data_IF_051133977450
#
_entry.id   IF_051133977450
#
_cell.length_a   1.000
_cell.length_b   1.000
_cell.length_c   1.000
_cell.angle_alpha   90.00
_cell.angle_beta   90.00
_cell.angle_gamma   90.00
#
_symmetry.space_group_name_H-M   'P 1'
#
loop_
_entity.id
_entity.type
_entity.pdbx_description
1 polymer ?
#
# COMPACT_ATOMS: atom_id res chain seq x y z
N UNK A 1 4.29 -2.43 1.50
CA UNK A 1 4.24 -3.14 3.31
C UNK A 1 4.46 -1.52 4.02
N UNK A 2 3.78 -1.58 5.08
CA UNK A 2 3.93 -0.40 5.93
C UNK A 2 2.78 0.48 6.23
N UNK A 3 2.52 0.26 5.08
CA UNK A 3 1.17 1.36 4.69
C UNK A 3 -0.22 1.09 5.61
N UNK A 4 -0.77 1.83 5.39
CA UNK A 4 -2.26 1.57 6.33
C UNK A 4 -3.26 0.91 5.53
N UNK A 5 -4.05 0.19 5.95
CA UNK A 5 -4.80 -0.69 5.49
C UNK A 5 -6.69 -0.46 5.36
N UNK A 6 -7.50 -0.70 4.57
CA UNK A 6 -9.07 0.00 4.77
C UNK A 6 -9.99 -0.79 4.74
N UNK A 7 -10.61 -1.59 5.33
CA UNK A 7 -12.09 -1.93 5.91
C UNK A 7 -13.34 -0.96 4.93
N UNK A 8 -13.65 -1.63 3.84
CA UNK A 8 -14.24 -0.59 3.15
C UNK A 8 -15.95 -1.71 3.02
N UNK A 9 -16.84 -0.50 2.94
CA UNK A 9 -18.26 -1.24 2.49
C UNK A 9 -18.10 -0.43 0.85
N UNK A 10 -19.00 -1.39 0.07
CA UNK A 10 -19.36 -1.06 -1.54
C UNK A 10 -20.83 0.09 -0.81
N UNK A 11 -20.53 1.12 -2.50
CA UNK A 11 -21.83 1.68 -2.07
C UNK A 11 -22.51 1.38 -3.64
N UNK A 12 -22.25 0.58 -4.29
CA UNK A 12 -22.91 -0.37 -5.01
C UNK A 12 -23.08 0.96 -6.38
N UNK A 13 -21.91 1.86 -6.77
CA UNK A 13 -22.22 2.51 -8.21
C UNK A 13 -22.41 1.65 -8.99
N UNK A 14 -23.50 2.02 -9.90
CA UNK A 14 -23.71 1.53 -11.12
C UNK A 14 -22.68 1.70 -11.99
N UNK A 15 -22.04 3.11 -12.26
CA UNK A 15 -21.24 3.23 -13.40
C UNK A 15 -19.82 2.96 -13.34
N UNK A 16 -19.54 2.24 -12.29
CA UNK A 16 -18.03 1.72 -11.79
C UNK A 16 -18.28 0.21 -11.93
N UNK A 17 -19.63 -0.40 -12.45
CA UNK A 17 -20.33 -2.06 -12.19
C UNK A 17 -20.50 -2.76 -10.82
N UNK A 18 -20.49 -1.89 -9.58
CA UNK A 18 -20.24 -1.93 -8.42
C UNK A 18 -19.21 -2.62 -8.23
N UNK A 19 -17.94 -2.09 -8.48
CA UNK A 19 -16.55 -2.33 -8.37
C UNK A 19 -15.79 -1.12 -7.99
N UNK A 20 -14.40 -1.68 -6.78
CA UNK A 20 -13.64 -0.28 -6.74
C UNK A 20 -12.15 -0.85 -6.63
N UNK A 21 -11.34 0.03 -5.96
CA UNK A 21 -9.46 -0.06 -6.36
C UNK A 21 -9.57 -1.92 -5.28
N UNK A 22 -8.61 -2.10 -5.63
CA UNK A 22 -8.25 -3.61 -4.58
C UNK A 22 -7.03 -3.06 -3.67
N UNK A 23 -6.07 -1.86 -3.98
CA UNK A 23 -5.26 -1.02 -3.07
C UNK A 23 -4.84 -0.07 -3.64
N UNK A 24 -3.29 0.43 -3.27
CA UNK A 24 -2.98 1.18 -3.82
C UNK A 24 -2.11 1.83 -5.31
N UNK A 25 -1.88 0.48 -5.79
CA UNK A 25 -1.03 0.04 -6.68
C UNK A 25 0.32 0.52 -6.72
N UNK A 26 1.26 0.07 -7.58
CA UNK A 26 2.70 0.80 -7.26
C UNK A 26 2.94 2.02 -8.19
N UNK A 27 3.73 2.78 -8.39
CA UNK A 27 4.27 3.58 -9.08
C UNK A 27 5.26 3.18 -9.97
N UNK A 28 6.28 2.10 -10.08
CA UNK A 28 7.23 1.87 -10.34
C UNK A 28 7.61 0.12 -10.23
N UNK A 29 8.11 -0.73 -11.59
CA UNK A 29 8.59 -1.62 -11.28
C UNK A 29 9.56 -2.37 -10.46
N UNK A 30 9.57 -3.67 -10.02
CA UNK A 30 10.26 -3.84 -9.15
C UNK A 30 11.45 -3.61 -9.12
N UNK A 31 12.13 -4.28 -10.52
CA UNK A 31 13.23 -4.11 -10.79
C UNK A 31 14.14 -2.25 -10.46
N UNK A 32 12.66 -1.10 -10.83
CA UNK A 32 13.37 0.07 -10.59
C UNK A 32 13.39 0.63 -9.18
N UNK A 33 12.27 -0.28 -8.87
CA UNK A 33 12.84 -0.18 -6.95
C UNK A 33 13.93 -0.76 -6.23
N UNK A 34 14.28 -1.92 -7.15
CA UNK A 34 15.73 -2.43 -6.60
C UNK A 34 17.28 -1.39 -7.04
N UNK A 35 16.75 -0.92 -7.72
CA UNK A 35 17.57 -0.12 -8.34
C UNK A 35 17.91 1.71 -7.71
N UNK A 36 16.93 1.62 -7.25
CA UNK A 36 16.28 3.14 -6.53
C UNK A 36 16.64 3.23 -5.15
N UNK A 37 16.29 2.22 -4.68
CA UNK A 37 16.35 2.29 -2.83
C UNK A 37 17.47 1.53 -2.93
N UNK A 38 17.46 1.43 -1.40
CA UNK A 38 18.62 0.89 -0.42
C UNK A 38 17.96 0.04 0.64
N UNK A 39 18.71 -0.54 1.34
CA UNK A 39 18.22 -1.35 2.75
C UNK A 39 17.89 -0.09 3.62
N UNK A 40 19.08 0.81 3.69
CA UNK A 40 18.71 1.77 4.74
C UNK A 40 17.55 2.75 4.40
N UNK A 41 16.57 2.74 2.92
CA UNK A 41 15.37 3.21 2.74
C UNK A 41 14.44 2.78 3.18
N UNK A 42 14.45 1.34 3.21
CA UNK A 42 13.91 0.39 3.04
C UNK A 42 13.34 0.22 4.96
N UNK A 43 14.53 0.62 6.04
CA UNK A 43 14.79 0.70 7.23
C UNK A 43 14.10 1.82 7.78
N UNK A 44 14.10 2.75 7.36
CA UNK A 44 13.53 4.27 7.53
C UNK A 44 12.07 4.28 6.95
N UNK A 45 11.93 3.79 6.10
CA UNK A 45 10.74 3.37 5.33
C UNK A 45 9.57 2.42 6.02
N UNK A 46 9.84 1.38 7.10
CA UNK A 46 9.22 0.87 8.02
C UNK A 46 9.87 0.54 9.61
N UNK A 47 10.48 1.72 9.68
CA UNK A 47 11.07 1.77 11.12
C UNK A 47 9.70 1.98 12.18
N UNK A 48 8.15 2.37 12.13
CA UNK A 48 6.90 1.96 12.31
C UNK A 48 6.67 0.68 12.56
N UNK A 49 6.73 -0.36 11.70
CA UNK A 49 6.61 -1.72 11.47
C UNK A 49 7.87 -2.94 11.27
N UNK A 50 7.26 -3.66 12.51
CA UNK A 50 8.36 -4.85 12.51
C UNK A 50 8.40 -6.07 11.05
N UNK A 51 9.51 -6.29 10.16
CA UNK A 51 9.23 -6.77 9.26
C UNK A 51 10.71 -7.10 9.21
N UNK A 52 11.34 -7.69 7.70
CA UNK A 52 12.33 -8.31 6.84
C UNK A 52 12.34 -7.17 6.48
N UNK A 53 14.26 -6.69 6.37
CA UNK A 53 14.56 -5.35 5.99
C UNK A 53 15.63 -5.45 5.15
N UNK A 54 15.69 -7.02 5.00
CA UNK A 54 17.21 -7.10 3.97
C UNK A 54 16.87 -6.43 2.35
N UNK A 55 17.69 -7.27 1.42
CA UNK A 55 18.23 -6.62 -0.01
C UNK A 55 16.75 -7.94 -0.97
N UNK A 56 16.46 -8.82 -0.32
CA UNK A 56 15.24 -9.21 -1.28
C UNK A 56 14.04 -8.80 -1.10
N UNK A 57 13.43 -7.58 -0.39
CA UNK A 57 12.25 -7.22 0.29
C UNK A 57 12.51 -5.79 -0.75
N UNK A 58 13.66 -5.56 -0.54
CA UNK A 58 13.38 -3.90 -1.37
C UNK A 58 12.00 -3.49 -2.21
N UNK A 59 11.84 -4.53 -3.40
CA UNK A 59 10.95 -4.08 -4.32
C UNK A 59 9.91 -3.70 -4.18
N UNK A 60 9.51 -3.64 -2.19
CA UNK A 60 8.08 -4.32 -1.95
C UNK A 60 8.32 -2.82 -0.80
N UNK A 61 9.10 -2.21 -0.75
CA UNK A 61 9.07 -1.15 0.26
C UNK A 61 7.91 0.13 0.25
N UNK A 62 7.53 0.20 0.97
CA UNK A 62 6.68 1.51 0.70
C UNK A 62 6.21 2.77 -0.05
N UNK A 63 7.83 2.96 -0.30
CA UNK A 63 7.85 4.02 -1.56
C UNK A 63 7.63 3.52 -3.10
N UNK A 64 7.75 2.23 -3.37
CA UNK A 64 7.29 2.00 -4.49
C UNK A 64 5.68 1.50 -4.90
N UNK A 65 4.86 2.22 -3.81
CA UNK A 65 3.03 2.59 -4.29
C UNK A 65 3.36 3.79 -4.33
N UNK A 66 1.65 4.28 -4.84
CA UNK A 66 0.98 5.20 -4.27
C UNK A 66 0.60 5.52 -3.28
N UNK A 67 0.27 6.47 -2.94
CA UNK A 67 -0.40 7.21 -1.36
C UNK A 67 -1.71 6.58 -1.32
N UNK A 68 -1.90 5.57 -0.21
CA UNK A 68 -2.70 4.67 -0.37
C UNK A 68 -4.63 5.61 0.12
N UNK A 69 -4.31 6.85 0.72
CA UNK A 69 -4.96 7.81 1.61
C UNK A 69 -5.47 8.26 0.02
N UNK A 70 -4.43 8.80 -0.83
CA UNK A 70 -5.18 9.30 -1.85
C UNK A 70 -6.24 8.67 -3.15
N UNK A 71 -5.43 7.28 -3.01
CA UNK A 71 -6.54 6.36 -3.70
C UNK A 71 -7.74 5.95 -3.12
N UNK A 72 -7.91 6.44 -1.78
CA UNK A 72 -9.44 6.23 -0.84
C UNK A 72 -9.90 7.37 -1.16
N UNK A 73 -9.24 8.76 -1.17
CA UNK A 73 -9.86 10.13 -1.89
C UNK A 73 -10.90 10.04 -3.23
N UNK A 74 -10.01 9.30 -3.84
CA UNK A 74 -10.36 9.31 -5.73
C UNK A 74 -11.37 7.91 -5.92
N UNK A 75 -12.12 7.41 -4.76
CA UNK A 75 -12.99 6.60 -4.70
C UNK A 75 -14.22 6.76 -3.82
N UNK A 76 -14.23 7.76 -3.18
CA UNK A 76 -15.11 8.22 -2.14
C UNK A 76 -16.26 8.19 -2.86
N UNK A 77 -16.89 7.94 -3.54
CA UNK A 77 -18.46 7.66 -4.45
C UNK A 77 -18.45 6.57 -4.95
N UNK A 78 -17.45 5.18 -4.51
CA UNK A 78 -17.66 4.28 -4.50
C UNK A 78 -17.43 3.30 -3.31
N UNK A 79 -17.06 3.58 -2.23
CA UNK A 79 -16.47 3.42 -1.45
C UNK A 79 -16.73 4.12 0.41
N UNK A 80 -17.19 3.62 0.99
CA UNK A 80 -17.43 4.12 2.44
C UNK A 80 -16.08 3.29 3.99
N UNK A 81 -15.39 4.04 4.38
CA UNK A 81 -14.10 3.84 5.34
C UNK A 81 -15.07 2.84 6.06
N UNK A 82 -15.04 1.53 6.75
CA UNK A 82 -15.58 1.05 7.95
C UNK A 82 -14.25 1.45 8.77
N UNK A 83 -13.06 0.63 8.91
CA UNK A 83 -11.96 1.02 9.79
C UNK A 83 -10.96 0.89 9.13
N UNK A 84 -10.01 1.95 9.84
CA UNK A 84 -8.35 2.21 9.22
C UNK A 84 -7.60 0.95 9.99
N UNK A 85 -6.67 0.19 9.60
CA UNK A 85 -5.64 -0.70 10.11
C UNK A 85 -4.50 -0.05 10.09
N UNK A 86 -3.68 0.15 11.42
CA UNK A 86 -2.14 0.26 11.05
C UNK A 86 -1.26 -0.70 11.13
N UNK A 87 -0.52 -1.07 10.20
CA UNK A 87 -0.18 -2.42 10.20
C UNK A 87 1.12 -2.31 11.26
N UNK A 88 1.25 -3.68 11.77
CA UNK A 88 2.52 -3.69 13.42
C UNK A 88 3.47 -4.67 12.94
N UNK A 89 2.84 -5.48 12.39
CA UNK A 89 3.69 -6.91 11.60
C UNK A 89 3.74 -6.96 10.17
N UNK A 90 5.13 -7.00 9.68
CA UNK A 90 4.66 -7.47 8.65
C UNK A 90 6.01 -9.06 8.00
N UNK A 91 5.17 -10.39 7.61
CA UNK A 91 5.80 -11.15 7.46
C UNK A 91 5.70 -11.45 5.73
N UNK A 92 7.03 -11.57 4.71
CA UNK A 92 6.53 -11.90 3.45
C UNK A 92 8.54 -12.96 3.10
N UNK A 93 7.38 -13.88 1.89
CA UNK A 93 8.59 -14.70 1.61
C UNK A 93 9.65 -13.94 0.38
#
# INVERSE_FOLDING_TARGET
MGAKSYIVRGLGNPEAFCSCSHGAGRIMSRNEAKRRFTVADQIAATAHVECRKDASVIDEIPLAYKNIDAVMQAQSSLVEVVHTLKQVVCIKG
#
